data_IF_486406088801
#
_entry.id   IF_486406088801
#
_cell.length_a   1.000
_cell.length_b   1.000
_cell.length_c   1.000
_cell.angle_alpha   90.00
_cell.angle_beta   90.00
_cell.angle_gamma   90.00
#
_symmetry.space_group_name_H-M   'P 1'
#
loop_
_entity.id
_entity.type
_entity.pdbx_description
1 polymer ?
#
# COMPACT_ATOMS: atom_id res chain seq x y z
N UNK A 1 24.86 7.18 8.24
CA UNK A 1 25.68 6.50 9.38
C UNK A 1 25.12 5.31 9.89
N UNK A 2 24.56 4.04 8.89
CA UNK A 2 24.08 2.62 8.76
C UNK A 2 24.26 2.05 9.91
N UNK A 3 23.71 1.69 11.35
CA UNK A 3 23.95 0.98 12.45
C UNK A 3 23.23 -0.35 11.59
N UNK A 4 23.79 -0.85 10.52
CA UNK A 4 23.50 -2.18 10.08
C UNK A 4 22.88 -3.40 10.36
N UNK A 5 22.45 -3.18 11.69
CA UNK A 5 23.05 -4.94 12.08
C UNK A 5 21.62 -5.51 12.56
N UNK A 6 20.44 -5.07 10.99
CA UNK A 6 18.96 -5.88 10.76
C UNK A 6 19.88 -7.07 10.14
N UNK A 7 19.62 -8.46 10.71
CA UNK A 7 19.55 -9.55 9.88
C UNK A 7 19.26 -9.97 8.70
N UNK A 8 20.10 -10.51 7.13
CA UNK A 8 19.37 -10.25 6.07
C UNK A 8 18.56 -11.96 6.16
N UNK A 9 17.49 -12.19 5.46
CA UNK A 9 17.35 -13.84 5.32
C UNK A 9 16.77 -14.00 3.76
N UNK A 10 16.68 -14.95 3.49
CA UNK A 10 16.30 -15.51 1.33
C UNK A 10 14.62 -14.67 2.01
N UNK A 11 14.19 -14.73 0.81
CA UNK A 11 13.26 -14.44 0.70
C UNK A 11 11.77 -15.46 0.56
N UNK A 12 12.73 -16.68 0.19
CA UNK A 12 11.94 -17.89 0.76
C UNK A 12 11.29 -18.55 1.81
N UNK A 13 12.63 -18.39 2.25
CA UNK A 13 12.83 -18.65 3.81
C UNK A 13 11.54 -17.38 4.24
N UNK A 14 11.40 -16.39 4.34
CA UNK A 14 10.56 -15.68 4.33
C UNK A 14 9.04 -16.03 4.52
N UNK A 15 8.61 -16.40 3.71
CA UNK A 15 7.87 -16.73 2.73
C UNK A 15 7.37 -18.02 3.25
N UNK A 16 7.72 -18.93 3.67
CA UNK A 16 7.46 -19.91 4.44
C UNK A 16 7.45 -19.61 5.92
N UNK A 17 7.98 -19.05 6.59
CA UNK A 17 7.86 -18.48 7.98
C UNK A 17 6.51 -17.68 8.02
N UNK A 18 6.38 -16.66 7.13
CA UNK A 18 4.88 -15.70 7.42
C UNK A 18 4.04 -16.59 6.93
N UNK A 19 3.80 -17.58 6.00
CA UNK A 19 2.57 -18.15 5.44
C UNK A 19 2.58 -19.67 6.94
N UNK A 20 3.55 -19.91 7.45
CA UNK A 20 3.04 -20.45 8.62
C UNK A 20 2.91 -20.00 10.08
N UNK A 21 3.29 -19.15 10.18
CA UNK A 21 2.47 -17.82 11.24
C UNK A 21 1.02 -17.72 11.10
N UNK A 22 0.28 -17.41 9.84
CA UNK A 22 -0.69 -17.06 9.45
C UNK A 22 -1.85 -18.41 9.24
N UNK A 23 -1.33 -19.42 8.67
CA UNK A 23 -1.78 -21.10 9.08
C UNK A 23 -1.91 -20.86 10.52
N UNK A 24 -1.27 -21.07 11.50
CA UNK A 24 -0.98 -20.84 12.86
C UNK A 24 -2.13 -19.98 13.59
N UNK A 25 -2.22 -19.26 13.05
CA UNK A 25 -3.54 -17.79 13.71
C UNK A 25 -5.24 -18.40 13.14
N UNK A 26 -4.87 -19.62 12.25
CA UNK A 26 -6.04 -20.12 11.61
C UNK A 26 -6.34 -19.61 10.17
N UNK A 27 -5.60 -18.74 9.52
CA UNK A 27 -6.23 -18.36 8.12
C UNK A 27 -6.32 -19.48 7.23
N UNK A 28 -7.40 -19.32 6.34
CA UNK A 28 -7.04 -19.83 4.94
C UNK A 28 -6.45 -19.79 4.47
N UNK A 29 -6.18 -21.28 3.49
CA UNK A 29 -4.96 -21.12 2.45
C UNK A 29 -4.74 -20.21 1.18
N UNK A 30 -6.38 -19.38 0.60
CA UNK A 30 -6.66 -18.51 -0.21
C UNK A 30 -5.96 -16.76 0.91
N UNK A 31 -6.36 -16.86 2.06
CA UNK A 31 -5.71 -15.80 2.70
C UNK A 31 -4.51 -15.53 3.03
N UNK A 32 -4.02 -16.74 2.94
CA UNK A 32 -2.54 -16.52 3.43
C UNK A 32 -1.65 -16.83 2.35
N UNK A 33 -1.97 -16.92 1.38
CA UNK A 33 -1.12 -17.03 0.10
C UNK A 33 -1.26 -15.68 -0.28
N UNK A 34 -2.22 -14.74 -0.26
CA UNK A 34 -2.46 -13.12 -0.66
C UNK A 34 -1.40 -12.59 0.27
N UNK A 35 -1.89 -12.53 1.48
CA UNK A 35 -1.06 -11.90 2.14
C UNK A 35 0.13 -11.95 2.74
N UNK A 36 0.61 -13.05 2.21
CA UNK A 36 2.16 -13.72 2.14
C UNK A 36 2.93 -12.94 1.05
N UNK A 37 2.22 -13.04 -0.43
CA UNK A 37 2.29 -12.57 -1.67
C UNK A 37 2.92 -11.06 -1.47
N UNK A 38 1.88 -10.02 -0.71
CA UNK A 38 1.97 -8.79 -0.74
C UNK A 38 2.59 -8.51 0.30
N UNK A 39 2.95 -8.97 1.49
CA UNK A 39 4.15 -8.84 2.38
C UNK A 39 5.59 -9.43 1.85
N UNK A 40 5.69 -10.21 1.24
CA UNK A 40 6.89 -10.48 0.80
C UNK A 40 6.85 -9.35 -0.81
N UNK A 41 6.18 -9.25 -1.74
CA UNK A 41 6.46 -7.65 -2.60
C UNK A 41 6.66 -6.87 -2.06
N UNK A 42 6.42 -7.04 -0.95
CA UNK A 42 6.45 -4.92 -0.14
C UNK A 42 8.05 -5.06 0.54
N UNK A 43 8.90 -6.09 1.23
CA UNK A 43 9.56 -6.48 1.69
C UNK A 43 10.86 -6.54 0.81
N UNK A 44 10.62 -7.39 -0.35
CA UNK A 44 11.09 -7.03 -1.89
C UNK A 44 11.60 -6.08 -1.77
N UNK A 45 10.89 -5.31 -2.29
CA UNK A 45 10.94 -3.65 -2.75
C UNK A 45 11.48 -2.29 -2.12
N UNK A 46 11.42 -2.33 -0.69
CA UNK A 46 11.56 -2.04 0.45
C UNK A 46 10.65 -1.42 0.79
N UNK A 47 9.66 -1.69 1.00
CA UNK A 47 8.64 -0.47 1.67
C UNK A 47 8.47 -1.44 2.84
N UNK A 48 9.28 -1.74 3.70
CA UNK A 48 9.34 -2.36 4.74
C UNK A 48 8.12 -2.20 6.14
N UNK A 49 7.60 -0.71 6.12
CA UNK A 49 6.67 -0.73 6.54
C UNK A 49 5.49 -1.40 6.79
N UNK A 50 5.06 -1.93 5.05
CA UNK A 50 4.15 -3.10 5.03
C UNK A 50 4.65 -4.26 4.48
N UNK A 51 6.05 -4.38 4.81
CA UNK A 51 6.45 -6.41 5.02
C UNK A 51 6.09 -6.87 5.93
N UNK A 52 7.31 -8.17 6.22
CA UNK A 52 6.83 -9.26 6.90
C UNK A 52 6.73 -8.70 8.41
N UNK A 53 7.06 -7.84 8.87
CA UNK A 53 7.51 -6.95 9.80
C UNK A 53 5.49 -6.95 10.51
N UNK A 54 4.75 -6.88 9.67
CA UNK A 54 3.02 -6.82 9.72
C UNK A 54 2.50 -8.32 10.04
N UNK A 55 3.78 -9.61 9.65
CA UNK A 55 2.86 -11.01 10.65
C UNK A 55 1.97 -10.87 11.63
N UNK A 56 2.99 -10.82 12.79
CA UNK A 56 2.44 -10.56 14.00
C UNK A 56 1.33 -9.28 14.12
N UNK A 57 0.71 -8.29 13.30
CA UNK A 57 -0.16 -7.81 13.72
C UNK A 57 -1.33 -8.47 13.15
N UNK A 58 -1.15 -9.40 11.98
CA UNK A 58 -1.95 -9.63 11.44
C UNK A 58 -2.79 -11.59 12.17
N UNK A 59 -1.26 -11.98 12.41
CA UNK A 59 -2.01 -13.19 13.18
C UNK A 59 -2.91 -12.94 14.57
N UNK A 60 -2.56 -11.66 15.39
CA UNK A 60 -3.52 -11.46 16.18
C UNK A 60 -4.57 -10.50 16.03
N UNK A 61 -4.69 -9.90 14.63
CA UNK A 61 -6.12 -9.59 14.79
C UNK A 61 -7.14 -10.94 14.29
N UNK A 62 -6.54 -11.88 13.61
CA UNK A 62 -6.98 -13.32 13.56
C UNK A 62 -6.95 -13.93 14.46
N UNK A 63 -6.53 -13.94 15.61
CA UNK A 63 -6.71 -14.67 16.65
C UNK A 63 -7.68 -13.88 17.58
N UNK A 64 -7.65 -12.50 17.50
CA UNK A 64 -8.91 -11.30 18.49
C UNK A 64 -9.81 -11.83 18.01
N UNK A 65 -10.28 -12.17 16.43
CA UNK A 65 -11.67 -12.24 15.88
C UNK A 65 -11.52 -11.27 14.92
N UNK A 66 -11.61 -9.75 14.83
CA UNK A 66 -11.56 -8.82 14.13
C UNK A 66 -11.30 -9.28 12.63
N UNK A 67 -10.45 -10.41 12.32
CA UNK A 67 -10.33 -10.75 11.04
C UNK A 67 -11.01 -12.31 11.14
N UNK A 68 -11.79 -12.06 9.53
CA UNK A 68 -12.79 -13.55 9.27
C UNK A 68 -11.44 -13.99 8.99
N UNK A 69 -11.04 -15.52 9.43
CA UNK A 69 -10.01 -16.54 9.71
C UNK A 69 -10.48 -17.04 7.93
N UNK A 70 -11.68 -17.18 7.15
CA UNK A 70 -12.06 -17.92 6.34
C UNK A 70 -13.15 -17.33 5.68
N UNK A 71 -12.72 -16.25 4.68
CA UNK A 71 -13.92 -15.50 4.26
C UNK A 71 -14.34 -15.95 3.11
N UNK A 72 -16.24 -15.67 2.83
CA UNK A 72 -16.67 -15.73 1.75
C UNK A 72 -16.82 -15.43 1.06
N UNK A 73 -15.51 -14.37 -0.24
CA UNK A 73 -15.85 -13.36 -0.60
C UNK A 73 -16.91 -13.86 -1.91
N UNK A 74 -17.85 -12.57 -2.16
CA UNK A 74 -18.92 -12.47 -2.55
C UNK A 74 -18.89 -11.20 -3.97
N UNK A 75 -18.95 -11.42 -5.23
CA UNK A 75 -18.80 -10.44 -6.30
C UNK A 75 -19.77 -10.34 -6.57
N UNK A 76 -20.51 -9.05 -6.54
CA UNK A 76 -21.80 -8.07 -7.48
C UNK A 76 -21.13 -7.79 -8.84
N UNK A 77 -21.72 -7.76 -9.79
CA UNK A 77 -21.80 -7.34 -11.24
C UNK A 77 -22.71 -5.89 -11.75
N UNK A 78 -22.39 -4.83 -11.01
CA UNK A 78 -23.20 -4.02 -10.96
C UNK A 78 -23.60 -3.13 -12.28
N UNK A 79 -22.23 -3.06 -13.06
CA UNK A 79 -22.68 -3.28 -14.69
C UNK A 79 -21.39 -3.77 -15.68
N UNK A 80 -21.66 -3.65 -17.06
CA UNK A 80 -20.70 -4.15 -17.62
C UNK A 80 -18.93 -3.79 -17.55
N UNK A 81 -18.85 -2.31 -16.89
CA UNK A 81 -17.00 -2.56 -16.50
C UNK A 81 -17.13 -2.34 -14.96
N UNK A 82 -18.15 -2.50 -13.88
CA UNK A 82 -18.08 -2.40 -12.53
C UNK A 82 -18.68 -3.46 -12.09
N UNK A 83 -18.34 -3.86 -10.76
CA UNK A 83 -18.58 -4.62 -9.47
C UNK A 83 -18.34 -4.06 -8.56
N UNK A 84 -18.64 -5.14 -6.91
CA UNK A 84 -18.53 -4.49 -5.71
C UNK A 84 -18.04 -6.17 -5.35
N UNK A 85 -16.58 -6.31 -4.60
CA UNK A 85 -16.53 -7.26 -3.41
C UNK A 85 -16.97 -7.33 -2.66
N UNK A 86 -17.44 -8.00 -1.27
CA UNK A 86 -17.58 -7.99 -0.18
C UNK A 86 -16.57 -9.48 0.34
N UNK A 87 -15.79 -8.58 1.27
CA UNK A 87 -14.69 -9.21 1.80
C UNK A 87 -14.82 -10.33 3.01
N UNK A 88 -15.81 -9.81 3.45
CA UNK A 88 -16.52 -10.56 4.42
C UNK A 88 -15.23 -11.02 5.72
N UNK A 89 -15.06 -9.21 6.35
CA UNK A 89 -13.71 -8.96 7.02
C UNK A 89 -12.69 -9.78 7.50
N UNK A 90 -12.31 -10.63 6.11
CA UNK A 90 -11.34 -11.28 5.88
C UNK A 90 -9.68 -10.15 5.96
N UNK A 91 -9.01 -11.07 5.44
CA UNK A 91 -7.52 -10.30 5.24
C UNK A 91 -7.81 -9.45 4.22
N UNK A 92 -7.36 -8.08 4.37
CA UNK A 92 -8.09 -7.18 2.85
C UNK A 92 -6.72 -7.52 1.68
N UNK A 93 -6.12 -8.57 1.48
CA UNK A 93 -4.75 -8.55 0.69
C UNK A 93 -5.70 -9.73 -0.29
N UNK A 94 -6.88 -10.84 0.47
CA UNK A 94 -7.40 -11.71 -0.27
C UNK A 94 -8.38 -11.01 -1.45
N UNK A 95 -9.09 -9.98 -0.50
CA UNK A 95 -10.10 -9.53 -1.09
C UNK A 95 -9.76 -8.17 -2.49
N UNK A 96 -8.65 -7.83 -2.50
CA UNK A 96 -7.64 -7.09 -2.78
C UNK A 96 -7.07 -7.79 -4.63
N UNK A 97 -6.76 -8.52 -4.12
CA UNK A 97 -6.28 -9.56 -5.01
C UNK A 97 -7.32 -9.79 -5.80
N UNK A 98 -8.29 -10.66 -5.31
CA UNK A 98 -9.61 -10.79 -5.93
C UNK A 98 -10.42 -9.74 -6.81
N UNK A 99 -9.70 -8.39 -6.49
CA UNK A 99 -10.93 -7.38 -6.85
C UNK A 99 -10.07 -7.39 -8.17
N UNK A 100 -9.09 -7.78 -8.45
CA UNK A 100 -7.79 -7.46 -9.49
C UNK A 100 -8.32 -8.40 -10.75
N UNK A 101 -8.54 -9.67 -10.16
CA UNK A 101 -9.22 -10.57 -11.27
C UNK A 101 -10.30 -10.23 -11.76
N UNK A 102 -11.38 -10.04 -10.73
CA UNK A 102 -12.67 -9.38 -11.14
C UNK A 102 -12.52 -8.64 -12.22
N UNK A 103 -11.64 -7.20 -11.76
CA UNK A 103 -11.47 -6.10 -12.52
C UNK A 103 -11.19 -6.29 -14.18
N UNK A 104 -9.98 -7.29 -14.22
CA UNK A 104 -9.27 -7.99 -15.37
C UNK A 104 -10.44 -8.67 -16.30
N UNK A 105 -11.28 -9.20 -15.78
CA UNK A 105 -12.55 -10.34 -16.80
C UNK A 105 -13.28 -8.86 -16.92
N UNK A 106 -13.69 -7.99 -16.31
CA UNK A 106 -14.29 -7.01 -16.87
C UNK A 106 -13.76 -6.07 -17.98
N UNK A 107 -12.54 -5.87 -17.48
CA UNK A 107 -11.93 -4.73 -18.78
C UNK A 107 -11.42 -5.42 -20.10
N UNK A 108 -11.36 -6.98 -20.09
CA UNK A 108 -11.28 -7.31 -21.23
C UNK A 108 -12.88 -7.17 -22.04
N UNK A 109 -13.68 -7.29 -21.58
CA UNK A 109 -15.38 -7.15 -22.19
C UNK A 109 -15.46 -5.56 -22.62
N UNK A 110 -15.41 -5.02 -21.55
CA UNK A 110 -15.70 -3.13 -21.34
C UNK A 110 -14.56 -2.38 -21.87
N UNK A 111 -13.33 -2.94 -21.61
CA UNK A 111 -12.36 -1.74 -21.81
C UNK A 111 -11.61 -1.32 -20.18
N UNK A 112 -12.69 -1.28 -19.42
CA UNK A 112 -12.43 -0.88 -18.18
C UNK A 112 -13.05 -1.95 -16.67
N UNK A 113 -12.34 -2.43 -15.83
CA UNK A 113 -12.78 -2.70 -14.77
C UNK A 113 -13.17 -1.85 -13.47
N UNK A 114 -14.14 -1.05 -13.27
CA UNK A 114 -13.64 -0.64 -11.93
C UNK A 114 -14.68 -1.39 -10.58
N UNK A 115 -13.85 -1.62 -9.66
CA UNK A 115 -14.01 -2.98 -8.92
C UNK A 115 -14.26 -2.13 -6.94
N UNK A 116 -15.17 -1.59 -6.39
CA UNK A 116 -15.15 -1.42 -5.63
C UNK A 116 -15.23 -3.22 -4.02
N UNK A 117 -14.53 -2.89 -3.13
CA UNK A 117 -14.34 -3.82 -1.83
C UNK A 117 -15.16 -2.85 -0.86
N UNK A 118 -15.70 -3.85 0.12
CA UNK A 118 -16.14 -3.56 1.23
C UNK A 118 -16.11 -4.76 2.44
N UNK A 119 -16.57 -4.23 3.60
CA UNK A 119 -16.44 -5.26 4.39
C UNK A 119 -15.22 -6.23 4.77
N UNK A 120 -13.67 -4.81 4.53
CA UNK A 120 -12.45 -5.60 4.06
C UNK A 120 -11.49 -4.94 5.53
N UNK A 121 -10.50 -5.00 5.29
CA UNK A 121 -9.42 -4.94 6.31
C UNK A 121 -7.67 -4.15 5.49
N UNK A 122 -7.30 -4.16 6.64
CA UNK A 122 -5.26 -3.25 6.23
C UNK A 122 -4.83 -4.40 4.90
N UNK A 123 -4.66 -3.76 3.55
CA UNK A 123 -3.89 -4.62 2.64
C UNK A 123 -2.86 -4.25 2.38
N UNK A 124 -1.73 -3.66 3.41
CA UNK A 124 -0.59 -3.72 3.04
C UNK A 124 -0.34 -2.57 2.09
N UNK A 125 0.61 -2.74 1.40
CA UNK A 125 1.68 -1.97 0.20
C UNK A 125 0.55 -2.20 -1.32
N UNK A 126 -0.46 -0.77 -1.19
CA UNK A 126 -1.49 -0.39 -2.59
C UNK A 126 -0.40 -0.80 -3.69
N UNK A 127 0.71 -0.83 -3.97
CA UNK A 127 1.45 -1.29 -5.27
C UNK A 127 1.36 -2.57 -5.60
N UNK A 128 0.80 -3.28 -4.44
CA UNK A 128 0.94 -5.08 -4.47
C UNK A 128 0.58 -5.05 -5.85
N UNK A 129 -1.66 -4.50 -5.49
CA UNK A 129 -2.07 -5.04 -6.34
C UNK A 129 -2.42 -4.27 -7.57
N UNK A 130 -2.07 -3.04 -7.99
CA UNK A 130 -1.48 -2.42 -8.79
C UNK A 130 -0.58 -3.30 -9.94
N UNK A 131 0.44 -3.81 -9.60
CA UNK A 131 1.33 -4.42 -9.77
C UNK A 131 0.82 -5.71 -10.68
N UNK A 132 0.17 -6.46 -9.85
CA UNK A 132 -0.21 -7.54 -10.27
C UNK A 132 -1.29 -7.29 -11.52
N UNK A 133 -2.22 -6.51 -11.08
CA UNK A 133 -2.42 -6.08 -12.67
C UNK A 133 -2.13 -5.67 -13.91
N UNK A 134 -1.03 -4.75 -14.06
CA UNK A 134 0.21 -4.58 -15.11
C UNK A 134 0.79 -5.79 -15.24
N UNK A 135 1.29 -6.68 -14.32
CA UNK A 135 2.22 -8.07 -14.77
C UNK A 135 1.14 -9.08 -15.41
N UNK A 136 -0.41 -8.74 -15.64
CA UNK A 136 -1.28 -9.51 -16.53
C UNK A 136 -1.34 -8.54 -17.58
N UNK A 137 -0.83 -7.30 -17.89
CA UNK A 137 -0.94 -6.20 -19.28
C UNK A 137 -1.91 -5.22 -19.11
N UNK A 138 -2.21 -5.14 -18.09
CA UNK A 138 -3.55 -4.55 -17.71
C UNK A 138 -2.81 -2.99 -16.69
N UNK A 139 -3.17 -1.36 -17.28
CA UNK A 139 -3.13 -0.34 -16.64
C UNK A 139 -3.96 -0.76 -15.29
N UNK A 140 -3.49 -0.21 -13.87
CA UNK A 140 -4.13 -0.69 -12.97
C UNK A 140 -3.75 0.42 -12.14
N UNK A 141 -4.53 0.92 -11.25
CA UNK A 141 -5.19 1.46 -10.04
C UNK A 141 -5.82 0.92 -8.91
N UNK A 142 -4.69 0.69 -7.55
CA UNK A 142 -5.55 0.26 -6.40
C UNK A 142 -5.02 1.63 -5.40
N UNK A 143 -6.25 1.65 -4.26
CA UNK A 143 -6.69 2.72 -3.25
C UNK A 143 -7.22 2.17 -2.25
N UNK A 144 -6.83 2.45 -0.82
CA UNK A 144 -8.06 2.44 -0.04
C UNK A 144 -7.60 3.97 1.31
N UNK A 145 -8.47 3.72 2.21
CA UNK A 145 -8.03 4.68 3.28
C UNK A 145 -8.05 4.16 4.86
N UNK A 146 -7.83 5.14 5.91
CA UNK A 146 -7.49 4.26 6.91
C UNK A 146 -7.66 5.13 8.19
N UNK A 147 -7.44 4.79 8.92
CA UNK A 147 -7.73 6.41 10.59
C UNK A 147 -7.00 7.27 10.42
N UNK A 148 -7.57 8.12 10.32
CA UNK A 148 -7.20 9.73 10.45
C UNK A 148 -5.62 9.98 11.54
N UNK A 149 -4.46 10.11 10.06
CA UNK A 149 -3.21 10.19 10.81
C UNK A 149 -2.68 11.73 9.81
N UNK A 150 -3.35 12.24 9.30
CA UNK A 150 -2.95 13.53 7.93
C UNK A 150 -3.96 14.38 8.49
N UNK A 151 -3.17 16.15 8.56
CA UNK A 151 -4.04 17.23 8.65
C UNK A 151 -4.65 17.45 7.40
N UNK A 152 -5.28 18.07 7.63
CA UNK A 152 -6.00 19.35 6.04
C UNK A 152 -4.82 19.98 6.00
N UNK A 153 -4.94 20.90 4.73
CA UNK A 153 -4.27 21.96 4.65
C UNK A 153 -4.47 23.37 5.23
N UNK A 154 -3.84 23.87 6.13
CA UNK A 154 -3.89 24.86 7.37
C UNK A 154 -4.90 24.21 8.56
N UNK A 155 -5.07 22.64 8.60
CA UNK A 155 -5.87 21.93 9.72
C UNK A 155 -4.78 21.87 10.73
N UNK A 156 -5.48 21.86 12.11
CA UNK A 156 -4.83 21.65 13.51
C UNK A 156 -5.43 20.03 13.91
N UNK A 157 -6.07 19.72 13.06
CA UNK A 157 -6.50 18.21 13.46
C UNK A 157 -6.04 16.83 12.41
N UNK A 158 -6.12 15.65 12.83
CA UNK A 158 -5.83 14.58 12.08
C UNK A 158 -7.22 14.44 11.47
N UNK A 159 -7.45 14.19 9.83
CA UNK A 159 -8.61 14.03 9.48
C UNK A 159 -8.53 12.81 8.17
N UNK A 160 -7.48 12.35 7.58
CA UNK A 160 -7.36 11.74 6.37
C UNK A 160 -6.23 10.76 6.93
N UNK A 161 -6.82 9.54 6.68
CA UNK A 161 -5.77 8.42 6.40
C UNK A 161 -4.29 8.99 5.50
N UNK A 162 -3.02 8.18 5.89
CA UNK A 162 -1.99 8.15 4.82
C UNK A 162 -2.95 7.87 3.42
N UNK A 163 -3.95 7.49 2.91
CA UNK A 163 -4.61 6.80 1.93
C UNK A 163 -3.63 6.55 0.45
N UNK A 164 -3.20 5.85 0.48
CA UNK A 164 -2.72 5.64 -0.86
C UNK A 164 -3.01 5.64 -2.13
N UNK A 165 -2.19 6.51 -3.40
CA UNK A 165 -2.73 5.92 -4.55
C UNK A 165 -1.50 4.97 -5.42
N UNK A 166 -2.18 3.95 -5.59
CA UNK A 166 -1.09 3.22 -6.59
C UNK A 166 -1.54 2.88 -7.90
N UNK A 167 -0.37 3.16 -8.84
CA UNK A 167 -0.71 3.12 -10.09
C UNK A 167 0.41 1.88 -10.88
N UNK A 168 -0.02 0.82 -11.90
CA UNK A 168 0.82 0.36 -12.46
C UNK A 168 0.42 0.44 -13.83
N UNK A 169 1.10 0.06 -15.12
CA UNK A 169 1.22 -0.08 -16.23
C UNK A 169 1.97 -1.31 -16.89
N UNK A 170 1.81 -1.73 -17.76
CA UNK A 170 2.84 -3.15 -17.88
C UNK A 170 4.02 -1.93 -19.14
N UNK A 171 5.32 -2.62 -19.57
CA UNK A 171 5.97 -2.27 -20.10
C UNK A 171 6.42 -3.53 -21.08
N UNK A 172 6.55 -3.46 -22.45
CA UNK A 172 7.36 -4.73 -23.07
C UNK A 172 9.07 -5.21 -22.28
N UNK A 173 9.20 -6.50 -22.18
CA UNK A 173 10.04 -6.99 -22.18
C UNK A 173 10.98 -6.28 -20.52
N UNK A 174 10.11 -5.73 -19.55
CA UNK A 174 10.81 -4.98 -18.52
C UNK A 174 10.36 -5.24 -17.03
N UNK A 175 10.01 -4.75 -16.57
CA UNK A 175 8.95 -4.73 -15.20
C UNK A 175 8.15 -3.51 -15.36
N UNK A 176 7.15 -3.98 -14.92
CA UNK A 176 6.58 -2.69 -14.85
C UNK A 176 6.32 -1.22 -14.35
N UNK A 177 6.35 0.17 -14.93
CA UNK A 177 6.36 1.17 -14.60
C UNK A 177 5.24 1.16 -13.41
N UNK A 178 5.91 1.30 -12.05
CA UNK A 178 5.08 1.11 -10.83
C UNK A 178 5.51 2.76 -10.11
N UNK A 179 4.17 3.02 -9.47
CA UNK A 179 4.07 4.06 -8.41
C UNK A 179 2.88 3.57 -7.22
N UNK A 180 3.84 3.78 -6.20
CA UNK A 180 3.26 3.52 -4.75
C UNK A 180 3.14 4.43 -3.57
N UNK A 181 2.58 5.50 -3.19
CA UNK A 181 2.78 6.53 -2.92
C UNK A 181 1.59 6.93 -1.98
N UNK A 182 1.95 7.01 -0.53
CA UNK A 182 1.06 7.60 0.20
C UNK A 182 0.85 9.39 0.09
N UNK A 183 -0.42 9.85 0.48
CA UNK A 183 -0.90 10.99 -0.14
C UNK A 183 -0.45 12.13 1.35
N UNK A 184 0.29 11.74 2.03
CA UNK A 184 0.88 12.72 3.41
C UNK A 184 2.63 12.71 2.58
N UNK A 185 3.36 13.57 3.20
CA UNK A 185 4.61 13.56 2.26
C UNK A 185 5.52 12.67 2.85
N UNK A 186 5.09 12.06 4.03
CA UNK A 186 6.21 10.68 4.60
C UNK A 186 5.10 9.87 5.49
N UNK A 187 5.24 8.34 5.99
CA UNK A 187 3.93 7.98 5.93
C UNK A 187 4.86 7.93 7.79
N UNK A 188 3.48 7.33 8.39
CA UNK A 188 3.92 7.47 9.75
C UNK A 188 5.07 6.74 10.65
N UNK A 189 5.10 5.91 9.93
CA UNK A 189 6.27 4.83 10.55
C UNK A 189 7.61 5.36 10.39
N UNK A 190 7.78 6.79 9.13
CA UNK A 190 9.10 7.75 9.14
C UNK A 190 9.38 8.58 10.91
N UNK A 191 8.19 8.84 11.09
CA UNK A 191 7.79 9.66 12.44
C UNK A 191 8.23 8.96 13.31
N UNK A 192 8.03 7.82 13.70
CA UNK A 192 8.15 6.74 15.09
C UNK A 192 9.27 5.87 14.40
N UNK A 193 10.35 6.05 13.11
CA UNK A 193 12.08 5.78 13.23
C UNK A 193 12.52 6.97 13.98
N UNK A 194 12.39 8.03 13.36
CA UNK A 194 13.27 9.62 13.77
C UNK A 194 12.87 9.68 15.41
N UNK A 195 12.07 9.59 15.75
CA UNK A 195 11.80 9.13 17.12
C UNK A 195 12.67 7.97 17.98
N UNK A 196 12.47 6.49 17.69
CA UNK A 196 13.43 5.85 17.79
C UNK A 196 15.05 6.13 17.78
N UNK A 197 15.54 6.59 16.77
CA UNK A 197 17.04 6.97 16.32
C UNK A 197 17.14 8.40 17.18
N UNK A 198 16.66 9.16 17.50
CA UNK A 198 16.96 10.87 17.97
C UNK A 198 16.91 11.58 17.61
N UNK A 199 16.46 11.19 16.21
CA UNK A 199 17.09 11.65 14.17
C UNK A 199 15.73 13.17 14.35
N UNK A 200 16.51 14.65 13.79
CA UNK A 200 15.45 15.02 13.04
C UNK A 200 14.34 14.45 11.85
N UNK A 201 13.43 15.33 11.94
CA UNK A 201 12.50 14.70 11.06
C UNK A 201 13.09 15.86 9.40
N UNK A 202 12.58 15.71 8.63
CA UNK A 202 12.80 16.93 7.42
C UNK A 202 11.51 17.69 7.11
N UNK A 203 11.87 18.59 7.43
CA UNK A 203 10.99 20.36 7.29
C UNK A 203 9.95 19.66 5.97
N UNK A 204 8.47 19.97 6.82
CA UNK A 204 7.07 20.09 5.71
C UNK A 204 6.74 18.74 6.13
N UNK A 205 7.12 18.01 6.84
CA UNK A 205 6.61 16.39 6.66
C UNK A 205 5.88 15.96 7.83
N UNK A 206 5.88 16.73 8.92
CA UNK A 206 4.58 16.73 10.24
C UNK A 206 4.53 17.90 10.59
N UNK A 207 3.39 18.02 11.64
CA UNK A 207 2.74 19.38 12.46
C UNK A 207 2.92 17.98 13.63
N UNK A 208 2.75 19.43 14.99
CA UNK A 208 2.44 18.98 16.16
C UNK A 208 0.81 19.07 16.39
N UNK A 209 0.24 19.15 17.63
CA UNK A 209 -0.88 18.94 17.78
C UNK A 209 -1.69 20.46 17.67
N UNK A 210 -1.12 21.54 17.92
CA UNK A 210 -1.72 22.54 16.95
C UNK A 210 -1.59 23.12 15.65
N UNK A 211 -0.86 22.31 15.19
CA UNK A 211 -0.91 22.33 13.50
C UNK A 211 -0.25 22.92 12.88
N UNK A 212 1.10 23.49 13.88
CA UNK A 212 2.33 24.13 13.87
C UNK A 212 3.33 22.97 12.60
N UNK A 213 3.70 22.93 12.00
CA UNK A 213 5.15 22.25 11.09
C UNK A 213 6.40 22.22 12.36
N UNK A 214 7.08 20.78 11.96
CA UNK A 214 7.60 20.84 13.18
C UNK A 214 8.25 19.21 12.44
N UNK A 215 10.16 19.56 13.16
CA UNK A 215 11.37 18.95 12.39
C UNK A 215 11.02 17.95 13.86
N UNK A 216 10.52 17.85 14.90
CA UNK A 216 11.41 17.34 16.25
C UNK A 216 10.11 16.16 16.27
N UNK A 217 10.60 15.24 16.00
CA UNK A 217 9.56 13.85 15.63
C UNK A 217 9.14 13.21 17.21
N UNK A 218 9.71 13.74 17.93
CA UNK A 218 8.89 13.74 19.60
C UNK A 218 7.58 15.01 19.89
N UNK A 219 7.54 15.96 18.97
CA UNK A 219 5.81 16.94 18.93
C UNK A 219 5.73 16.64 17.81
N UNK A 220 5.75 16.39 16.86
CA UNK A 220 4.82 15.71 15.33
C UNK A 220 3.50 14.96 16.34
N UNK A 221 2.56 15.33 15.97
CA UNK A 221 1.49 14.63 16.31
C UNK A 221 0.64 14.01 15.12
N UNK A 222 0.79 14.77 13.99
CA UNK A 222 0.31 14.33 12.96
C UNK A 222 0.69 15.07 11.68
N UNK A 223 0.66 14.00 10.65
CA UNK A 223 1.61 14.07 9.10
C UNK A 223 1.11 15.62 8.61
N UNK A 224 1.75 16.09 7.91
CA UNK A 224 1.23 16.97 6.84
C UNK A 224 1.43 16.25 5.13
N UNK A 225 0.41 16.63 4.39
CA UNK A 225 -0.02 16.44 2.88
C UNK A 225 1.04 16.83 2.34
N UNK A 226 1.36 15.60 1.30
CA UNK A 226 2.01 15.83 -0.08
C UNK A 226 2.06 17.15 -0.31
N UNK A 227 2.95 17.91 -0.20
CA UNK A 227 3.37 19.43 -0.76
C UNK A 227 3.49 20.56 0.42
N UNK A 228 3.67 19.62 1.79
CA UNK A 228 4.13 20.04 2.95
C UNK A 228 2.99 20.98 3.51
N UNK A 229 3.59 22.40 4.53
CA UNK A 229 3.25 23.85 4.64
C UNK A 229 2.54 24.56 3.33
N UNK A 230 3.39 24.59 2.39
CA UNK A 230 2.83 25.34 1.75
C UNK A 230 2.03 25.19 0.60
N UNK A 231 2.16 23.77 0.15
CA UNK A 231 1.33 23.71 -1.27
C UNK A 231 0.42 21.85 -0.61
N UNK A 232 0.47 21.71 0.90
CA UNK A 232 -0.06 20.73 0.80
C UNK A 232 -1.88 20.69 0.67
N UNK A 233 -2.63 21.29 0.27
CA UNK A 233 -3.84 21.49 -0.24
C UNK A 233 -3.75 20.27 -1.43
N UNK A 234 -2.75 20.03 -2.21
CA UNK A 234 -2.78 19.06 -3.25
C UNK A 234 -2.81 17.58 -2.74
N UNK A 235 -1.67 17.46 -2.14
CA UNK A 235 -1.77 16.06 -1.34
C UNK A 235 -2.98 15.94 -0.81
N UNK A 236 -3.72 16.99 0.62
CA UNK A 236 -5.03 16.91 1.15
C UNK A 236 -6.20 16.73 0.05
N UNK A 237 -6.42 17.03 -0.86
CA UNK A 237 -7.08 16.84 -2.41
C UNK A 237 -7.33 14.92 -3.04
N UNK A 238 -6.25 14.71 -2.76
CA UNK A 238 -5.66 13.38 -3.10
C UNK A 238 -5.82 12.04 -2.18
N UNK A 239 -6.08 12.69 -0.78
CA UNK A 239 -6.39 12.28 0.21
C UNK A 239 -7.78 11.94 -0.06
N UNK A 240 -8.02 12.85 -0.30
CA UNK A 240 -10.07 12.80 -0.54
C UNK A 240 -10.03 12.21 -2.12
N UNK A 241 -9.07 12.00 -3.10
CA UNK A 241 -9.56 11.47 -3.85
C UNK A 241 -9.98 9.96 -3.59
N UNK A 242 -8.75 9.18 -2.80
CA UNK A 242 -8.81 7.70 -2.03
C UNK A 242 -10.00 7.55 -1.39
N UNK A 243 -10.65 8.39 -0.54
CA UNK A 243 -11.83 8.60 0.30
C UNK A 243 -12.54 8.37 -0.66
N UNK A 244 -13.13 8.84 -1.48
CA UNK A 244 -14.24 8.86 -2.12
C UNK A 244 -14.61 7.25 -2.97
N UNK A 245 -13.14 6.95 -3.57
CA UNK A 245 -12.95 5.58 -4.08
C UNK A 245 -13.42 4.17 -2.75
N UNK A 246 -12.56 4.88 -1.96
CA UNK A 246 -12.64 3.63 -1.06
C UNK A 246 -13.45 3.86 0.37
N UNK A 247 -14.38 4.40 0.17
CA UNK A 247 -14.96 4.97 1.42
C UNK A 247 -16.59 5.08 0.90
N UNK A 248 -16.62 6.46 0.13
CA UNK A 248 -18.12 6.50 -0.23
C UNK A 248 -18.48 5.90 -1.43
N UNK A 249 -17.70 5.55 -2.32
CA UNK A 249 -18.22 5.06 -3.36
C UNK A 249 -18.63 3.11 -2.64
N UNK A 250 -18.01 2.68 -2.15
CA UNK A 250 -18.24 1.72 -1.76
C UNK A 250 -19.02 1.39 -0.67
N UNK A 251 -19.53 2.63 0.14
CA UNK A 251 -20.42 2.10 1.42
C UNK A 251 -19.58 2.17 2.85
N UNK A 252 -18.30 1.85 2.91
CA UNK A 252 -17.50 1.55 4.02
C UNK A 252 -17.32 2.49 4.88
N UNK A 253 -16.52 2.21 6.20
CA UNK A 253 -15.83 3.52 7.30
C UNK A 253 -15.12 4.77 6.52
N UNK A 254 -15.83 5.73 6.98
CA UNK A 254 -14.96 7.09 6.72
C UNK A 254 -13.42 7.09 7.41
N UNK A 255 -12.38 7.98 6.93
CA UNK A 255 -11.03 8.08 7.62
C UNK A 255 -11.65 8.66 9.20
N UNK A 256 -12.36 9.57 9.72
CA UNK A 256 -12.73 9.93 10.46
C UNK A 256 -13.31 9.30 11.94
N UNK A 257 -14.05 8.23 11.43
CA UNK A 257 -14.89 7.13 11.91
C UNK A 257 -14.02 5.93 12.11
N UNK A 258 -13.33 5.72 11.67
CA UNK A 258 -12.36 4.66 12.07
C UNK A 258 -12.08 4.54 13.45
N UNK A 259 -12.05 2.92 14.10
CA UNK A 259 -11.28 2.51 15.08
C UNK A 259 -10.11 2.70 14.51
N UNK A 260 -8.95 2.59 15.62
CA UNK A 260 -7.24 2.72 15.53
C UNK A 260 -7.12 0.96 15.02
N UNK A 261 -6.12 1.29 13.89
CA UNK A 261 -5.83 0.35 13.59
C UNK A 261 -4.87 -0.48 14.55
N UNK A 262 -4.17 -0.22 15.49
CA UNK A 262 -3.30 -0.68 16.83
C UNK A 262 -4.01 -0.83 17.92
N UNK A 263 -4.47 -1.69 18.41
CA UNK A 263 -5.06 -1.75 19.77
C UNK A 263 -4.34 -1.04 20.48
N UNK A 264 -3.99 0.32 21.29
CA UNK A 264 -2.93 -0.05 23.00
C UNK A 264 -3.21 -1.44 23.90
N UNK A 265 -2.66 -1.23 24.81
CA UNK A 265 -2.65 -1.85 25.81
C UNK A 265 -3.71 -2.19 26.46
N UNK A 266 -4.91 -3.70 25.61
CA UNK A 266 -6.34 -3.19 25.89
C UNK A 266 -7.11 -2.54 24.91
N UNK A 267 -6.61 -2.09 23.54
CA UNK A 267 -7.19 -1.97 22.47
C UNK A 267 -7.83 -2.86 21.74
N UNK A 268 -8.99 -2.60 20.85
CA UNK A 268 -9.86 -3.83 20.38
C UNK A 268 -9.80 -4.92 19.96
N UNK A 269 -8.62 -5.17 18.85
CA UNK A 269 -8.36 -6.92 18.35
C UNK A 269 -9.48 -7.48 17.91
N UNK A 270 -11.20 -7.15 18.46
CA UNK A 270 -11.96 -7.88 18.04
C UNK A 270 -13.24 -7.29 16.85
N UNK A 271 -13.36 -6.10 17.16
CA UNK A 271 -14.64 -5.55 15.93
C UNK A 271 -13.48 -5.39 14.74
N UNK A 272 -14.62 -5.79 13.45
CA UNK A 272 -13.83 -5.21 11.89
C UNK A 272 -14.49 -3.75 11.76
N UNK A 273 -12.72 -3.49 11.08
CA UNK A 273 -12.85 -2.11 10.84
C UNK A 273 -14.20 -1.30 9.47
N UNK A 274 -14.70 -2.44 8.80
CA UNK A 274 -15.68 -2.22 7.72
C UNK A 274 -14.40 -1.18 6.59
N UNK A 275 -12.91 -1.51 6.72
CA UNK A 275 -12.49 -0.85 5.54
C UNK A 275 -13.02 -1.29 3.93
N UNK A 276 -13.14 -0.08 3.28
CA UNK A 276 -13.09 -0.21 2.09
C UNK A 276 -12.16 -0.15 1.08
N UNK A 277 -11.90 -0.54 -0.19
CA UNK A 277 -10.69 -0.24 -1.38
C UNK A 277 -11.36 -0.21 -2.96
N UNK A 278 -10.37 0.02 -3.57
CA UNK A 278 -11.14 0.24 -4.82
C UNK A 278 -9.97 0.13 -5.50
N UNK A 279 -10.19 -0.77 -6.80
CA UNK A 279 -8.89 -1.25 -7.96
C UNK A 279 -9.66 -0.80 -9.61
N UNK A 280 -9.14 -0.42 -10.12
CA UNK A 280 -9.44 0.47 -11.69
C UNK A 280 -8.49 -0.45 -12.41
N UNK A 281 -9.15 -1.28 -13.59
CA UNK A 281 -8.29 -1.98 -14.45
C UNK A 281 -8.52 -1.66 -16.09
N UNK A 282 -7.66 -1.06 -16.61
CA UNK A 282 -7.84 -0.36 -18.05
C UNK A 282 -6.74 -1.38 -19.00
N UNK A 283 -7.97 -2.40 -20.11
CA UNK A 283 -7.44 -2.85 -21.27
C UNK A 283 -6.35 -1.87 -21.89
N UNK A 284 -5.13 -1.87 -22.23
CA UNK A 284 -4.91 -0.97 -23.44
C UNK A 284 -5.44 -1.42 -25.00
N UNK A 285 -5.68 -2.62 -25.15
CA UNK A 285 -6.57 -3.20 -26.59
C UNK A 285 -7.47 -2.46 -26.79
N UNK A 286 -8.55 -2.42 -25.62
CA UNK A 286 -9.34 -1.29 -25.91
C UNK A 286 -9.56 0.30 -26.38
N UNK A 287 -8.45 0.75 -26.45
CA UNK A 287 -8.12 2.18 -26.34
C UNK A 287 -6.90 1.79 -27.85
N UNK A 288 -5.79 2.48 -27.66
CA UNK A 288 -5.03 2.61 -28.44
C UNK A 288 -4.07 1.44 -29.27
N UNK A 289 -4.27 0.46 -28.42
CA UNK A 289 -3.82 -1.33 -29.08
C UNK A 289 -2.30 -1.65 -27.94
N UNK A 290 -2.61 -2.63 -27.75
CA UNK A 290 -1.12 -2.93 -26.58
C UNK A 290 0.19 -2.79 -27.17
N UNK A 291 0.20 -2.99 -28.53
CA UNK A 291 1.99 -2.78 -29.43
C UNK A 291 2.18 -1.25 -29.50
N UNK A 292 0.91 -0.36 -29.64
CA UNK A 292 1.56 1.12 -29.64
C UNK A 292 1.76 1.74 -28.30
N UNK A 293 0.84 1.58 -27.63
CA UNK A 293 0.84 1.69 -26.03
C UNK A 293 2.12 1.12 -25.39
N UNK A 294 2.56 0.26 -25.97
CA UNK A 294 3.81 -0.29 -25.05
C UNK A 294 4.95 0.38 -25.69
N UNK A 295 5.19 0.40 -26.87
CA UNK A 295 5.85 1.01 -27.86
C UNK A 295 6.18 2.56 -26.93
N UNK A 296 4.98 3.48 -26.90
CA UNK A 296 4.97 4.73 -26.25
C UNK A 296 5.40 5.03 -24.44
N UNK A 297 5.45 4.02 -24.10
CA UNK A 297 5.47 3.45 -22.50
C UNK A 297 7.35 3.50 -22.62
N UNK A 298 7.43 2.66 -23.08
CA UNK A 298 8.96 2.37 -23.47
C UNK A 298 9.74 3.84 -23.85
N UNK A 299 9.62 4.23 -25.34
CA UNK A 299 9.46 5.87 -25.35
C UNK A 299 9.74 6.75 -24.29
N UNK A 300 8.94 6.95 -23.76
CA UNK A 300 8.32 7.80 -22.31
C UNK A 300 9.25 7.48 -21.30
N UNK A 301 9.72 6.33 -21.09
CA UNK A 301 10.66 5.79 -19.91
C UNK A 301 12.20 6.50 -20.52
N UNK A 302 12.81 5.77 -21.76
CA UNK A 302 14.12 6.59 -21.85
C UNK A 302 13.58 7.52 -22.29
N UNK A 303 12.61 8.52 -22.47
CA UNK A 303 13.23 9.80 -22.17
C UNK A 303 13.47 10.43 -20.92
N UNK A 304 12.40 9.97 -19.68
CA UNK A 304 12.50 10.23 -18.37
C UNK A 304 14.08 9.86 -17.99
N UNK A 305 14.69 8.86 -18.18
CA UNK A 305 15.78 8.01 -17.31
C UNK A 305 16.66 8.86 -18.34
N UNK A 306 16.84 9.28 -19.20
CA UNK A 306 17.90 10.49 -19.90
C UNK A 306 17.61 12.00 -19.63
N UNK A 307 16.56 12.38 -18.91
CA UNK A 307 16.38 13.85 -18.78
C UNK A 307 17.55 14.09 -18.14
N UNK A 308 18.05 15.53 -18.55
CA UNK A 308 19.26 16.22 -17.34
C UNK A 308 19.01 16.01 -15.80
N UNK A 309 20.17 15.66 -15.37
CA UNK A 309 20.13 15.43 -13.78
C UNK A 309 20.73 17.82 -13.30
N UNK A 310 20.09 18.02 -12.13
CA UNK A 310 20.59 19.33 -11.33
C UNK A 310 22.16 18.47 -10.85
N UNK A 311 23.16 19.62 -10.67
CA UNK A 311 24.35 19.25 -9.98
C UNK A 311 24.46 18.78 -9.05
N UNK A 312 25.54 17.38 -8.93
CA UNK A 312 25.20 16.88 -7.58
C UNK A 312 24.30 15.41 -7.68
N UNK A 313 22.95 15.55 -8.77
CA UNK A 313 22.51 14.11 -8.59
C UNK A 313 22.86 13.12 -9.63
N UNK A 314 22.95 12.16 -9.57
CA UNK A 314 23.76 11.02 -10.10
C UNK A 314 22.57 10.74 -11.32
N UNK A 315 21.30 10.68 -10.95
CA UNK A 315 20.32 10.18 -12.32
C UNK A 315 18.54 10.60 -12.11
N UNK A 316 18.23 10.82 -12.77
CA UNK A 316 17.01 10.94 -12.64
C UNK A 316 15.98 9.14 -12.53
N UNK A 317 15.18 9.26 -12.09
CA UNK A 317 14.37 7.90 -11.73
C UNK A 317 12.98 7.76 -12.49
N UNK A 318 12.21 6.62 -12.73
CA UNK A 318 10.99 6.67 -13.40
C UNK A 318 10.57 6.00 -11.97
N UNK A 319 9.05 6.18 -11.42
CA UNK A 319 8.26 5.39 -10.86
C UNK A 319 8.27 3.94 -10.71
N UNK A 320 8.64 3.48 -9.43
CA UNK A 320 9.09 1.65 -9.94
C UNK A 320 10.90 1.53 -9.55
N UNK A 321 11.78 2.68 -10.10
CA UNK A 321 13.21 2.28 -11.00
C UNK A 321 13.81 1.81 -9.08
N UNK A 322 13.64 2.67 -8.05
CA UNK A 322 14.10 2.44 -6.77
C UNK A 322 13.75 1.01 -6.16
N UNK A 323 12.16 0.96 -6.41
CA UNK A 323 11.80 -0.15 -5.93
C UNK A 323 12.42 -1.25 -6.52
N UNK A 324 12.87 -1.44 -8.11
CA UNK A 324 13.10 -2.51 -8.75
C UNK A 324 14.96 -3.01 -8.74
N UNK A 325 15.29 -1.52 -8.39
CA UNK A 325 17.18 -2.14 -8.07
C UNK A 325 16.70 -2.42 -6.52
N UNK A 326 15.77 -2.60 -5.70
CA UNK A 326 15.81 -2.90 -4.11
C UNK A 326 15.61 -4.39 -4.35
N UNK A 327 14.58 -4.74 -4.73
CA UNK A 327 14.35 -6.16 -5.27
C UNK A 327 15.50 -7.00 -5.28
N UNK A 328 16.48 -6.30 -7.06
CA UNK A 328 17.20 -7.36 -7.33
C UNK A 328 18.21 -7.39 -6.17
N UNK A 329 18.78 -6.43 -5.50
CA UNK A 329 19.82 -6.46 -4.24
C UNK A 329 18.89 -7.33 -3.35
N UNK A 330 17.66 -7.25 -2.95
CA UNK A 330 17.59 -8.08 -1.25
C UNK A 330 17.18 -9.10 -2.54
N UNK A 331 16.79 -10.16 -3.41
CA UNK A 331 16.76 -11.00 -4.14
C UNK A 331 18.27 -12.12 -3.98
N UNK A 332 19.53 -11.29 -3.98
CA UNK A 332 20.95 -11.87 -4.27
C UNK A 332 21.46 -11.55 -2.22
N UNK A 333 20.86 -10.62 -1.74
CA UNK A 333 21.69 -10.04 -0.57
C UNK A 333 20.50 -10.86 0.51
N UNK A 334 19.46 -10.91 0.86
CA UNK A 334 18.43 -11.05 1.21
C UNK A 334 17.47 -9.65 1.84
N UNK A 335 16.85 -10.26 2.65
CA UNK A 335 15.49 -8.96 2.92
C UNK A 335 15.91 -8.91 4.72
N UNK A 336 16.59 -7.59 5.15
CA UNK A 336 16.68 -7.15 6.47
C UNK A 336 15.42 -7.22 6.85
N UNK A 337 15.69 -7.63 8.23
CA UNK A 337 14.44 -7.85 9.54
C UNK A 337 14.60 -7.40 10.37
N UNK A 338 13.72 -6.46 11.86
CA UNK A 338 14.23 -6.80 12.26
C UNK A 338 14.10 -7.49 13.79
N UNK A 339 14.38 -7.30 15.05
CA UNK A 339 14.87 -7.99 16.22
C UNK A 339 13.28 -8.65 16.53
N UNK A 340 11.80 -8.05 16.13
CA UNK A 340 11.00 -8.34 16.76
C UNK A 340 10.11 -9.42 15.59
N UNK A 341 10.06 -9.13 14.25
CA UNK A 341 9.69 -9.72 13.48
C UNK A 341 11.17 -10.80 13.20
N UNK A 342 12.28 -11.04 13.71
CA UNK A 342 12.66 -12.16 13.69
C UNK A 342 12.36 -13.05 14.87
N UNK A 343 11.86 -12.45 15.82
CA UNK A 343 11.35 -13.17 17.12
C UNK A 343 10.28 -14.13 16.87
N UNK A 344 9.36 -13.14 16.37
CA UNK A 344 8.14 -13.89 16.16
C UNK A 344 8.11 -14.78 15.10
N UNK A 345 8.90 -14.64 14.01
CA UNK A 345 9.28 -15.68 12.81
C UNK A 345 10.07 -16.70 13.41
N UNK A 346 10.19 -16.74 14.32
CA UNK A 346 11.61 -17.76 14.72
C UNK A 346 12.41 -17.86 13.38
N UNK A 347 13.02 -16.71 13.26
CA UNK A 347 14.34 -16.79 12.31
C UNK A 347 15.29 -16.63 13.13
#
# INVERSE_FOLDING_TARGET
MQTNDSKKFPAALLEEKVAARLREAGASEASLAAATRAMLHASLVGVDSHGVRLTEHYCNMLRGGRLNKNPQLKVDIRAAGSAMVDGDDGLGHYAAYHAVEVGIELARQAGVGAVGIAHSSHLGAAGAYALAGAERGFVTFATTNTDSMVALFDGAARFHGTNPLAFAAPVPDSRPWLLDMATSSIPMNRVLLHRSLGLELPAGVAADKHGGATTDPQLADMLLPLGGAEYGYKGAALAGVATLFSALLTGTTLDTDFIAMYGGPGGDISTPRNMGHFVLVIDPDKFVGRDLFGAMITRYLASLRSAPVRPGAERVMAPGDREWEEMARRQDEGVPVDPDSVRFLGL
#
